data_IF_429684167114
#
_entry.id   IF_429684167114
#
_cell.length_a   1.000
_cell.length_b   1.000
_cell.length_c   1.000
_cell.angle_alpha   90.00
_cell.angle_beta   90.00
_cell.angle_gamma   90.00
#
_symmetry.space_group_name_H-M   'P 1'
#
loop_
_entity.id
_entity.type
_entity.pdbx_description
1 polymer ?
#
# COMPACT_ATOMS: atom_id res chain seq x y z
N UNK A 1 48.34 -31.26 -1.80
CA UNK A 1 47.78 -30.82 0.06
C UNK A 1 47.03 -29.71 -0.16
N UNK A 2 46.25 -29.93 -0.96
CA UNK A 2 45.09 -28.53 -1.58
C UNK A 2 44.49 -27.61 0.08
N UNK A 3 44.70 -26.72 0.12
CA UNK A 3 44.26 -25.69 1.33
C UNK A 3 42.74 -25.56 1.25
N UNK A 4 42.03 -25.55 2.17
CA UNK A 4 40.61 -25.71 2.47
C UNK A 4 40.22 -24.17 1.82
N UNK A 5 38.97 -24.56 1.31
CA UNK A 5 38.27 -23.71 0.78
C UNK A 5 37.20 -23.20 2.21
N UNK A 6 37.43 -21.86 2.81
CA UNK A 6 36.84 -21.17 3.53
C UNK A 6 35.22 -21.44 2.48
N UNK A 7 34.25 -21.92 3.20
CA UNK A 7 32.72 -22.34 2.70
C UNK A 7 32.18 -21.05 3.79
N UNK A 8 31.97 -19.82 3.26
CA UNK A 8 31.40 -18.80 3.94
C UNK A 8 30.09 -17.83 3.27
N UNK A 9 28.98 -18.51 3.71
CA UNK A 9 27.69 -17.40 3.27
C UNK A 9 27.44 -17.60 1.61
N UNK A 10 26.77 -18.58 1.38
CA UNK A 10 25.41 -19.16 0.28
C UNK A 10 23.87 -19.37 0.92
N UNK A 11 23.93 -19.28 1.98
CA UNK A 11 22.57 -19.27 3.25
C UNK A 11 21.82 -18.23 3.45
N UNK A 12 21.66 -16.87 2.95
CA UNK A 12 21.20 -15.87 3.52
C UNK A 12 20.05 -14.91 2.26
N UNK A 13 20.21 -15.04 1.16
CA UNK A 13 19.25 -14.19 0.43
C UNK A 13 17.77 -14.52 0.71
N UNK A 14 17.41 -15.78 1.39
CA UNK A 14 16.15 -16.01 1.88
C UNK A 14 15.48 -15.32 3.26
N UNK A 15 16.62 -14.36 3.52
CA UNK A 15 16.49 -14.23 5.35
C UNK A 15 15.90 -12.24 5.33
N UNK A 16 16.34 -11.81 3.76
CA UNK A 16 16.21 -10.32 4.16
C UNK A 16 14.75 -9.67 3.88
N UNK A 17 13.83 -10.30 3.02
CA UNK A 17 13.01 -9.86 2.56
C UNK A 17 11.54 -10.67 3.16
N UNK A 18 12.19 -11.94 3.75
CA UNK A 18 11.56 -12.40 5.09
C UNK A 18 11.61 -11.27 6.64
N UNK A 19 12.48 -11.11 6.72
CA UNK A 19 13.03 -10.01 8.06
C UNK A 19 12.26 -8.20 7.89
N UNK A 20 12.40 -8.14 6.25
CA UNK A 20 11.59 -7.17 5.76
C UNK A 20 10.03 -6.97 6.19
N UNK A 21 9.14 -8.61 5.86
CA UNK A 21 7.70 -8.44 6.33
C UNK A 21 7.55 -8.61 7.55
N UNK A 22 8.19 -9.94 7.80
CA UNK A 22 8.27 -9.68 9.88
C UNK A 22 8.11 -8.28 10.73
N UNK A 23 9.40 -7.50 9.80
CA UNK A 23 9.45 -6.13 11.01
C UNK A 23 8.36 -5.38 10.51
N UNK A 24 7.63 -4.97 9.51
CA UNK A 24 6.59 -4.34 8.39
C UNK A 24 5.11 -4.72 9.77
N UNK A 25 4.84 -6.68 9.72
CA UNK A 25 4.32 -6.72 10.52
C UNK A 25 4.16 -6.22 12.50
N UNK A 26 5.06 -6.45 12.73
CA UNK A 26 5.85 -6.13 14.12
C UNK A 26 5.14 -4.56 13.93
N UNK A 27 5.71 -3.75 13.30
CA UNK A 27 5.49 -2.35 13.50
C UNK A 27 3.55 -2.20 13.53
N UNK A 28 3.11 -2.58 12.36
CA UNK A 28 1.84 -2.70 12.17
C UNK A 28 1.04 -3.02 13.78
N UNK A 29 1.42 -4.33 14.61
CA UNK A 29 0.71 -4.40 15.51
C UNK A 29 0.82 -3.67 16.49
N UNK A 30 2.32 -3.16 16.40
CA UNK A 30 2.84 -1.47 17.38
C UNK A 30 1.68 -0.79 16.88
N UNK A 31 1.35 -0.19 16.08
CA UNK A 31 0.41 0.66 15.94
C UNK A 31 -0.33 0.75 15.71
N UNK A 32 -1.27 -0.68 15.82
CA UNK A 32 -2.59 -1.17 15.80
C UNK A 32 -2.90 -1.07 17.79
N UNK A 33 -2.05 -1.44 18.39
CA UNK A 33 -1.87 -1.49 20.38
C UNK A 33 -1.85 0.31 20.38
N UNK A 34 -0.92 0.74 19.85
CA UNK A 34 -0.89 2.36 20.10
C UNK A 34 -2.26 2.78 19.91
N UNK A 35 -3.12 2.72 18.46
CA UNK A 35 -4.36 3.22 18.18
C UNK A 35 -5.37 2.99 19.27
N UNK A 36 -5.28 1.33 19.69
CA UNK A 36 -6.72 0.79 20.52
C UNK A 36 -6.85 1.49 21.72
N UNK A 37 -5.50 1.88 22.05
CA UNK A 37 -5.23 2.26 23.51
C UNK A 37 -5.55 4.00 23.53
N UNK A 38 -5.16 4.26 22.80
CA UNK A 38 -5.58 6.16 22.21
C UNK A 38 -7.26 6.13 22.19
N UNK A 39 -7.83 5.54 21.24
CA UNK A 39 -9.05 5.30 21.12
C UNK A 39 -9.87 4.95 22.61
N UNK A 40 -9.35 4.04 22.92
CA UNK A 40 -10.01 3.26 24.14
C UNK A 40 -9.97 4.39 25.53
N UNK A 41 -9.03 5.06 25.08
CA UNK A 41 -8.60 6.55 26.29
C UNK A 41 -9.88 7.38 26.01
N UNK A 42 -10.08 8.07 24.64
CA UNK A 42 -10.54 9.05 24.27
C UNK A 42 -12.29 8.51 24.00
N UNK A 43 -12.74 7.56 23.86
CA UNK A 43 -13.89 6.90 23.44
C UNK A 43 -14.82 6.49 24.94
N UNK A 44 -14.29 5.45 25.29
CA UNK A 44 -14.85 4.99 26.33
C UNK A 44 -15.56 5.44 28.00
N UNK A 45 -15.22 7.19 27.98
CA UNK A 45 -15.38 8.04 29.07
C UNK A 45 -17.16 8.34 28.04
N UNK A 46 -17.00 8.85 26.84
CA UNK A 46 -17.94 9.19 26.28
C UNK A 46 -19.10 8.40 26.45
N UNK A 47 -18.77 6.75 25.54
CA UNK A 47 -19.58 5.69 25.89
C UNK A 47 -20.29 5.60 26.97
N UNK A 48 -19.57 5.83 28.31
CA UNK A 48 -20.18 5.46 29.41
C UNK A 48 -21.41 6.54 29.95
N UNK A 49 -20.57 7.40 29.27
CA UNK A 49 -21.52 8.52 29.15
C UNK A 49 -23.12 8.46 29.06
N UNK A 50 -22.46 8.33 27.68
CA UNK A 50 -23.97 8.22 27.55
C UNK A 50 -24.73 6.67 27.10
N UNK A 51 -24.09 6.23 27.81
CA UNK A 51 -25.01 4.67 28.11
C UNK A 51 -25.71 4.98 29.63
N UNK A 52 -24.79 5.98 30.63
CA UNK A 52 -25.94 6.61 31.71
C UNK A 52 -27.14 7.34 31.15
N UNK A 53 -26.62 8.03 30.17
CA UNK A 53 -27.95 9.19 29.76
C UNK A 53 -29.04 7.94 29.44
N UNK A 54 -29.00 6.87 28.32
CA UNK A 54 -29.84 6.13 27.55
C UNK A 54 -30.77 5.38 29.11
N UNK A 55 -29.61 4.99 30.00
CA UNK A 55 -30.79 4.53 30.92
C UNK A 55 -31.38 5.25 31.74
N UNK A 56 -30.98 6.61 32.17
CA UNK A 56 -31.62 7.60 32.63
C UNK A 56 -33.27 8.06 31.69
N UNK A 57 -33.05 8.23 30.67
CA UNK A 57 -34.11 8.75 29.56
C UNK A 57 -35.18 6.93 29.65
N UNK A 58 -34.28 5.58 29.86
CA UNK A 58 -35.10 4.81 29.72
C UNK A 58 -36.26 4.55 30.87
N UNK A 59 -35.11 4.85 31.85
CA UNK A 59 -36.41 4.72 33.60
C UNK A 59 -37.56 6.06 33.61
N UNK A 60 -36.97 7.24 33.05
CA UNK A 60 -37.66 8.07 32.84
C UNK A 60 -38.87 8.05 32.12
N UNK A 61 -39.17 7.33 31.12
CA UNK A 61 -39.94 7.05 30.30
C UNK A 61 -41.18 5.78 30.71
N UNK A 62 -40.50 5.09 31.20
CA UNK A 62 -40.99 3.55 32.41
C UNK A 62 -41.98 4.69 33.05
N UNK A 63 -41.29 5.21 33.63
CA UNK A 63 -42.10 6.17 35.51
C UNK A 63 -43.24 6.90 34.75
N UNK A 64 -43.20 7.65 33.55
CA UNK A 64 -44.01 8.95 33.40
C UNK A 64 -45.19 8.12 32.91
N UNK A 65 -44.82 6.97 31.70
CA UNK A 65 -46.08 6.58 31.11
C UNK A 65 -46.32 4.70 31.64
N UNK A 66 -45.89 4.39 32.73
CA UNK A 66 -46.11 3.82 33.65
C UNK A 66 -46.21 2.24 33.07
N UNK A 67 -45.22 2.08 31.84
CA UNK A 67 -45.30 1.04 31.68
C UNK A 67 -43.46 0.21 32.43
N UNK A 68 -43.80 -1.09 32.06
CA UNK A 68 -42.47 -1.97 32.37
C UNK A 68 -41.59 -1.69 31.71
N UNK A 69 -40.00 -1.90 32.06
CA UNK A 69 -39.23 -1.53 31.19
C UNK A 69 -38.62 -3.27 31.02
N UNK A 70 -39.77 -4.20 30.78
CA UNK A 70 -39.72 -5.81 30.76
C UNK A 70 -40.29 -5.10 29.33
N UNK A 71 -41.45 -4.90 28.96
CA UNK A 71 -42.53 -4.42 27.85
C UNK A 71 -41.54 -3.34 26.82
N UNK A 72 -40.78 -2.54 27.40
CA UNK A 72 -40.32 -1.42 27.14
C UNK A 72 -39.30 -1.84 25.91
N UNK A 73 -38.41 -2.84 26.80
CA UNK A 73 -37.17 -3.47 25.73
C UNK A 73 -37.52 -4.39 24.72
N UNK A 74 -38.76 -5.30 25.17
CA UNK A 74 -39.15 -6.06 23.73
C UNK A 74 -39.07 -5.08 23.27
N UNK A 75 -39.97 -4.37 22.99
CA UNK A 75 -40.27 -3.54 22.01
C UNK A 75 -39.40 -2.96 21.49
N UNK A 76 -38.76 -2.41 22.30
CA UNK A 76 -36.93 -1.61 21.36
C UNK A 76 -35.99 -2.87 20.64
N UNK A 77 -36.34 -4.20 20.92
CA UNK A 77 -35.79 -5.11 20.62
C UNK A 77 -36.45 -5.09 19.24
N UNK A 78 -37.87 -5.40 19.11
CA UNK A 78 -38.66 -5.28 17.83
C UNK A 78 -38.30 -4.15 16.87
N UNK A 79 -38.66 -2.86 17.54
CA UNK A 79 -37.84 -1.63 16.79
C UNK A 79 -36.88 -2.21 15.93
N UNK A 80 -35.40 -2.79 16.68
CA UNK A 80 -34.17 -2.72 15.97
C UNK A 80 -34.58 -4.15 15.01
N UNK A 81 -34.77 -5.07 15.62
CA UNK A 81 -35.26 -6.27 14.27
C UNK A 81 -35.89 -5.57 13.18
N UNK A 82 -36.88 -4.81 13.16
CA UNK A 82 -37.86 -3.81 11.84
C UNK A 82 -36.56 -2.88 11.00
N UNK A 83 -35.63 -2.00 11.94
CA UNK A 83 -34.69 -1.33 11.45
C UNK A 83 -33.53 -2.38 10.79
N UNK A 84 -33.04 -3.54 10.93
CA UNK A 84 -32.68 -4.65 10.61
C UNK A 84 -32.90 -5.05 9.18
N UNK A 85 -34.47 -4.89 8.91
CA UNK A 85 -34.90 -5.37 8.26
C UNK A 85 -35.26 -4.81 6.80
N UNK A 86 -34.78 -2.97 7.21
CA UNK A 86 -34.53 -2.11 6.40
C UNK A 86 -36.40 -1.23 6.60
N UNK A 87 -36.87 -1.56 7.83
CA UNK A 87 -38.40 -0.96 7.92
C UNK A 87 -37.78 0.38 8.72
N UNK A 88 -38.23 1.97 8.14
CA UNK A 88 -37.56 2.99 8.42
C UNK A 88 -38.72 3.73 9.19
N UNK A 89 -39.08 4.11 9.91
CA UNK A 89 -40.56 5.55 10.30
C UNK A 89 -40.06 6.57 9.21
N UNK A 90 -39.06 6.69 9.70
CA UNK A 90 -38.40 8.40 9.22
C UNK A 90 -37.85 8.53 7.56
N UNK A 91 -38.74 9.58 7.42
CA UNK A 91 -39.15 10.00 5.48
C UNK A 91 -37.97 10.47 5.05
N UNK A 92 -36.66 9.43 4.76
CA UNK A 92 -35.85 9.31 3.82
C UNK A 92 -36.06 8.61 3.00
N UNK A 93 -35.68 8.95 1.47
CA UNK A 93 -35.92 8.63 -0.05
C UNK A 93 -35.94 6.83 0.55
N UNK A 94 -36.38 6.91 -0.86
CA UNK A 94 -36.43 5.35 -1.10
C UNK A 94 -35.06 4.63 -1.99
N UNK A 95 -34.40 3.94 -0.94
CA UNK A 95 -33.15 3.64 -1.29
C UNK A 95 -32.94 2.89 -2.51
N UNK A 96 -34.01 2.04 -2.60
CA UNK A 96 -33.26 1.18 -4.30
C UNK A 96 -34.10 1.76 -5.83
N UNK A 97 -34.64 3.34 -5.44
CA UNK A 97 -34.53 3.85 -6.34
C UNK A 97 -33.38 3.47 -7.67
N UNK A 98 -33.77 3.95 -8.50
CA UNK A 98 -32.22 4.15 -9.66
C UNK A 98 -30.91 4.93 -9.21
N UNK A 99 -30.84 5.97 -8.71
CA UNK A 99 -30.28 6.58 -7.83
C UNK A 99 -29.76 6.15 -7.35
N UNK A 100 -30.52 5.65 -5.86
CA UNK A 100 -29.90 5.02 -4.87
C UNK A 100 -29.45 3.45 -5.53
N UNK A 101 -29.38 2.96 -6.29
CA UNK A 101 -29.10 1.38 -6.70
C UNK A 101 -27.62 2.03 -7.30
N UNK A 102 -27.63 3.09 -7.67
CA UNK A 102 -26.65 3.83 -8.49
C UNK A 102 -25.32 4.14 -7.50
N UNK A 103 -25.97 4.75 -6.34
CA UNK A 103 -25.21 5.22 -5.30
C UNK A 103 -24.28 4.01 -4.59
N UNK A 104 -25.13 2.97 -4.77
CA UNK A 104 -25.15 1.44 -3.79
C UNK A 104 -23.86 0.96 -4.80
N UNK A 105 -24.24 0.64 -6.10
CA UNK A 105 -23.21 -0.10 -6.77
C UNK A 105 -21.57 1.06 -6.92
N UNK A 106 -21.94 2.69 -6.60
CA UNK A 106 -20.71 3.02 -6.72
C UNK A 106 -19.56 3.23 -5.83
N UNK A 107 -20.44 2.68 -4.16
CA UNK A 107 -19.79 2.65 -3.12
C UNK A 107 -19.22 0.89 -2.96
N UNK A 108 -19.82 0.50 -3.60
CA UNK A 108 -19.38 -1.58 -3.77
C UNK A 108 -18.26 -1.39 -4.87
N UNK A 109 -17.96 -0.95 -6.18
CA UNK A 109 -16.97 -0.70 -6.89
C UNK A 109 -15.59 0.14 -6.61
N UNK A 110 -15.70 1.40 -5.41
CA UNK A 110 -14.95 2.27 -4.66
C UNK A 110 -14.51 1.51 -3.93
N UNK A 111 -14.75 0.51 -3.24
CA UNK A 111 -14.52 -0.01 -1.79
C UNK A 111 -14.83 0.98 -0.77
N UNK A 112 -15.81 1.81 -0.70
CA UNK A 112 -16.00 2.84 0.17
C UNK A 112 -16.86 1.49 1.42
N UNK A 113 -18.27 1.30 0.76
CA UNK A 113 -19.15 1.06 1.43
C UNK A 113 -19.85 1.39 2.49
N UNK A 114 -20.13 2.36 2.76
CA UNK A 114 -20.58 2.86 4.03
C UNK A 114 -22.18 2.50 4.78
N UNK A 115 -22.13 0.90 4.22
CA UNK A 115 -23.20 -0.16 4.74
C UNK A 115 -24.38 0.42 5.05
N UNK A 116 -24.79 1.61 4.90
CA UNK A 116 -26.23 2.36 5.08
C UNK A 116 -27.40 1.56 3.82
N UNK A 117 -26.67 0.87 2.73
CA UNK A 117 -27.57 -0.08 2.05
C UNK A 117 -26.78 -1.22 1.30
N UNK A 118 -27.70 -1.95 2.18
CA UNK A 118 -27.02 -3.50 1.39
C UNK A 118 -28.25 -4.34 1.25
N UNK A 119 -27.91 -5.33 0.50
CA UNK A 119 -28.90 -6.24 -0.41
C UNK A 119 -29.31 -7.45 0.42
N UNK A 120 -30.82 -7.42 0.84
CA UNK A 120 -31.21 -7.99 1.83
C UNK A 120 -31.82 -9.80 1.01
N UNK A 121 -32.32 -9.57 -0.23
CA UNK A 121 -32.38 -10.95 -1.05
C UNK A 121 -30.95 -11.75 -1.16
N UNK A 122 -31.50 -12.88 -1.70
CA UNK A 122 -30.77 -13.94 -1.87
C UNK A 122 -30.00 -13.58 -3.01
N UNK A 123 -30.75 -13.23 -4.04
CA UNK A 123 -30.44 -13.03 -5.43
C UNK A 123 -29.37 -11.88 -5.73
N UNK A 124 -29.97 -10.45 -4.47
CA UNK A 124 -29.03 -9.33 -4.75
C UNK A 124 -27.53 -9.64 -3.71
N UNK A 125 -27.47 -10.55 -2.40
CA UNK A 125 -26.16 -10.80 -2.59
C UNK A 125 -25.47 -11.72 -3.38
N UNK A 126 -26.00 -12.63 -4.26
CA UNK A 126 -25.26 -13.57 -5.27
C UNK A 126 -24.39 -12.62 -6.16
N UNK A 127 -25.67 -11.71 -6.48
CA UNK A 127 -25.25 -10.96 -7.63
C UNK A 127 -24.06 -9.71 -7.19
N UNK A 128 -24.48 -9.19 -6.25
CA UNK A 128 -22.83 -8.42 -5.43
C UNK A 128 -21.91 -9.23 -5.22
N UNK A 129 -21.34 -10.26 -5.20
CA UNK A 129 -20.42 -11.61 -5.07
C UNK A 129 -19.83 -11.10 -6.57
N UNK A 130 -20.49 -11.51 -7.94
CA UNK A 130 -19.91 -11.69 -9.29
C UNK A 130 -19.67 -10.05 -9.39
N UNK A 131 -20.47 -9.36 -9.46
CA UNK A 131 -20.28 -7.63 -9.56
C UNK A 131 -19.33 -7.44 -8.97
N UNK A 132 -19.42 -7.15 -7.93
CA UNK A 132 -18.03 -6.83 -6.69
C UNK A 132 -16.73 -7.05 -6.90
N UNK A 133 -16.65 -8.28 -7.38
CA UNK A 133 -15.49 -9.10 -8.02
C UNK A 133 -14.59 -8.67 -9.05
N UNK A 134 -15.53 -8.31 -10.18
CA UNK A 134 -15.72 -7.97 -11.54
C UNK A 134 -15.07 -6.40 -11.32
N UNK A 135 -16.09 -5.12 -10.71
CA UNK A 135 -15.87 -4.11 -10.49
C UNK A 135 -14.63 -3.35 -9.58
N UNK A 136 -14.37 -4.20 -8.67
CA UNK A 136 -13.62 -3.87 -7.54
C UNK A 136 -12.00 -3.84 -8.19
N UNK A 137 -11.71 -5.00 -9.00
CA UNK A 137 -10.87 -5.29 -9.81
C UNK A 137 -10.59 -4.32 -11.18
N UNK A 138 -11.41 -4.14 -12.18
CA UNK A 138 -11.88 -3.40 -12.90
C UNK A 138 -11.57 -1.50 -12.12
N UNK A 139 -11.76 -1.34 -11.10
CA UNK A 139 -11.51 -0.15 -10.11
C UNK A 139 -10.22 -0.01 -9.99
N UNK A 140 -9.41 -1.02 -9.34
CA UNK A 140 -7.77 -1.07 -9.17
C UNK A 140 -6.83 -0.87 -10.35
N UNK A 141 -7.48 -1.38 -11.23
CA UNK A 141 -6.69 -1.25 -12.83
C UNK A 141 -6.86 0.03 -13.13
N UNK A 142 -8.11 0.85 -13.27
CA UNK A 142 -8.72 2.26 -13.36
C UNK A 142 -7.47 3.51 -12.58
N UNK A 143 -7.52 3.03 -11.35
CA UNK A 143 -6.60 3.36 -9.95
C UNK A 143 -4.78 4.05 -10.82
N UNK A 144 -4.96 2.48 -10.98
CA UNK A 144 -3.53 2.18 -11.10
C UNK A 144 -2.54 3.47 -12.47
N UNK A 145 -3.85 2.91 -13.34
CA UNK A 145 -3.68 3.59 -14.96
C UNK A 145 -3.98 5.02 -14.63
N UNK A 146 -4.49 5.77 -13.61
CA UNK A 146 -4.82 6.81 -12.80
C UNK A 146 -3.44 7.51 -12.35
N UNK A 147 -3.01 6.69 -11.69
CA UNK A 147 -1.87 7.16 -10.77
C UNK A 147 -0.65 7.28 -11.85
N UNK A 148 -0.04 6.57 -13.12
CA UNK A 148 0.44 6.68 -14.03
C UNK A 148 0.79 7.94 -14.76
N UNK A 149 -0.72 8.26 -14.79
CA UNK A 149 -0.91 9.56 -15.89
C UNK A 149 -0.67 10.61 -14.67
N UNK A 150 -0.85 10.85 -13.66
CA UNK A 150 -0.69 11.40 -12.43
C UNK A 150 0.76 12.10 -12.08
N UNK A 151 1.27 11.31 -11.60
CA UNK A 151 2.94 10.95 -11.83
C UNK A 151 3.10 11.59 -12.65
N UNK A 152 3.38 11.10 -14.21
CA UNK A 152 3.92 11.84 -15.26
C UNK A 152 3.38 13.20 -15.57
N UNK A 153 1.71 13.71 -15.08
CA UNK A 153 1.66 15.04 -15.38
C UNK A 153 2.54 15.99 -14.13
N UNK A 154 2.99 15.39 -12.57
CA UNK A 154 3.27 15.78 -11.96
C UNK A 154 4.51 16.04 -12.12
N UNK A 155 5.15 15.01 -12.69
CA UNK A 155 6.97 15.12 -13.33
C UNK A 155 6.88 16.39 -13.93
N UNK A 156 6.06 16.75 -15.36
CA UNK A 156 6.31 17.33 -16.11
C UNK A 156 5.87 18.87 -15.92
N UNK A 157 4.67 18.89 -15.18
CA UNK A 157 4.57 19.89 -14.25
C UNK A 157 5.70 20.40 -12.94
N UNK A 158 6.85 19.73 -12.67
CA UNK A 158 7.98 19.79 -11.68
C UNK A 158 8.85 20.66 -12.66
N UNK A 159 8.82 19.70 -13.82
CA UNK A 159 10.30 19.89 -14.73
C UNK A 159 10.15 21.79 -15.45
N UNK A 160 8.78 21.74 -15.58
CA UNK A 160 8.36 23.11 -16.28
C UNK A 160 8.62 24.34 -15.43
N UNK A 161 8.21 24.48 -13.93
CA UNK A 161 8.65 25.25 -12.72
C UNK A 161 9.76 25.39 -12.73
N UNK A 162 10.71 24.34 -12.68
CA UNK A 162 12.09 24.35 -12.77
C UNK A 162 12.82 25.01 -13.64
N UNK A 163 12.15 25.09 -15.11
CA UNK A 163 13.17 25.45 -15.75
C UNK A 163 12.54 27.29 -15.80
N UNK A 164 11.48 27.69 -15.67
CA UNK A 164 10.80 28.49 -15.22
C UNK A 164 11.92 29.39 -14.26
N UNK A 165 11.99 28.25 -13.05
CA UNK A 165 12.55 29.25 -12.03
C UNK A 165 14.08 29.71 -12.59
N UNK A 166 14.62 28.48 -13.10
CA UNK A 166 15.80 29.14 -13.55
C UNK A 166 16.58 29.94 -14.78
N UNK A 167 15.56 30.01 -15.16
CA UNK A 167 15.38 30.76 -16.26
C UNK A 167 14.59 32.57 -15.61
N UNK A 168 14.32 32.81 -14.28
CA UNK A 168 13.76 33.90 -14.12
C UNK A 168 15.26 34.22 -12.87
N UNK A 169 15.86 32.93 -12.85
CA UNK A 169 17.12 33.28 -11.46
C UNK A 169 18.39 33.82 -12.39
N UNK A 170 18.27 33.75 -13.71
CA UNK A 170 19.14 34.61 -14.60
C UNK A 170 21.05 33.67 -15.03
N UNK A 171 20.69 32.46 -14.53
CA UNK A 171 22.04 31.79 -14.89
C UNK A 171 21.69 30.54 -16.12
N UNK A 172 21.14 31.19 -17.45
CA UNK A 172 21.05 30.83 -18.53
C UNK A 172 22.11 31.46 -19.28
N UNK A 173 23.14 31.53 -20.23
CA UNK A 173 23.43 32.03 -21.29
C UNK A 173 22.50 31.86 -22.27
N UNK A 174 22.41 33.41 -22.72
CA UNK A 174 21.33 33.53 -24.34
C UNK A 174 22.35 33.00 -25.03
N UNK A 175 21.48 31.32 -25.71
CA UNK A 175 22.14 31.05 -26.64
C UNK A 175 22.33 29.58 -27.62
N UNK A 176 21.70 28.21 -26.48
CA UNK A 176 21.64 27.35 -26.66
C UNK A 176 20.50 26.68 -27.70
N UNK A 177 20.19 26.86 -28.56
CA UNK A 177 19.18 26.42 -29.97
C UNK A 177 18.59 25.26 -29.70
N UNK A 178 17.31 25.28 -29.26
CA UNK A 178 16.44 24.43 -29.07
C UNK A 178 16.34 22.88 -29.80
N UNK A 179 17.38 21.87 -29.29
CA UNK A 179 17.37 20.23 -29.14
C UNK A 179 16.37 19.85 -29.35
N UNK A 180 15.12 19.62 -29.51
CA UNK A 180 14.20 18.91 -28.81
C UNK A 180 14.00 17.69 -28.72
N UNK A 181 15.00 17.21 -28.77
CA UNK A 181 15.89 15.82 -28.56
C UNK A 181 17.08 15.46 -27.45
N UNK A 182 17.10 16.52 -26.85
CA UNK A 182 17.85 16.26 -25.48
C UNK A 182 16.88 15.27 -24.52
N UNK A 183 16.18 14.25 -24.73
CA UNK A 183 15.85 13.21 -23.86
C UNK A 183 17.19 12.58 -23.00
N UNK A 184 17.11 12.97 -21.54
CA UNK A 184 17.53 13.06 -20.85
C UNK A 184 18.93 13.93 -20.49
N UNK A 185 18.61 14.91 -19.65
CA UNK A 185 19.78 15.90 -18.84
C UNK A 185 19.56 14.40 -17.91
N UNK A 186 21.25 14.28 -17.75
CA UNK A 186 21.55 13.30 -16.67
C UNK A 186 21.67 13.14 -15.22
N UNK A 187 20.58 12.80 -14.47
CA UNK A 187 20.70 13.19 -12.77
C UNK A 187 19.59 13.27 -12.61
N UNK A 188 18.44 14.16 -12.51
CA UNK A 188 17.49 14.64 -12.13
C UNK A 188 16.06 13.90 -11.72
N UNK A 189 16.13 12.98 -11.03
CA UNK A 189 15.12 12.24 -10.31
C UNK A 189 14.15 13.52 -9.54
N UNK A 190 12.61 13.73 -10.13
CA UNK A 190 12.26 14.49 -8.63
C UNK A 190 11.88 13.94 -7.59
N UNK A 191 11.91 14.59 -6.47
CA UNK A 191 12.10 13.90 -5.03
C UNK A 191 10.67 13.24 -4.77
N UNK A 192 10.81 12.00 -4.57
CA UNK A 192 9.30 11.10 -4.21
C UNK A 192 8.44 12.47 -2.80
N UNK A 193 9.21 12.48 -1.79
CA UNK A 193 9.03 14.12 -1.26
C UNK A 193 7.71 15.02 -1.41
N UNK A 194 8.77 15.67 -2.59
CA UNK A 194 7.60 16.73 -3.55
C UNK A 194 6.88 16.13 -4.12
N UNK A 195 6.51 15.28 -4.79
CA UNK A 195 5.63 14.44 -5.52
C UNK A 195 3.95 14.26 -4.53
N UNK A 196 4.75 13.42 -2.97
CA UNK A 196 4.17 13.28 -1.80
C UNK A 196 3.41 14.72 -1.43
N UNK A 197 4.43 15.71 -1.28
CA UNK A 197 3.90 17.20 -0.56
C UNK A 197 2.61 17.68 -1.59
N UNK A 198 3.45 17.93 -3.04
CA UNK A 198 2.26 18.40 -4.03
C UNK A 198 0.73 17.57 -3.45
N UNK A 199 0.30 16.38 -3.58
CA UNK A 199 -0.22 15.60 -3.65
C UNK A 199 -1.02 15.25 -2.28
N UNK A 200 -0.63 15.52 -1.73
CA UNK A 200 -0.79 15.92 -0.01
C UNK A 200 -1.90 17.22 0.14
N UNK A 201 -1.00 18.57 -0.72
CA UNK A 201 -1.58 19.80 -0.70
C UNK A 201 -2.88 19.98 -1.40
N UNK A 202 -2.81 18.75 -2.53
CA UNK A 202 -3.88 19.13 -3.49
C UNK A 202 -5.27 17.85 -2.91
N UNK A 203 -4.92 17.41 -2.06
CA UNK A 203 -5.76 16.51 -1.51
C UNK A 203 -6.45 17.51 -0.18
N UNK A 204 -5.38 18.17 0.72
CA UNK A 204 -6.04 19.11 1.30
C UNK A 204 -7.41 20.24 0.53
N UNK A 205 -6.34 20.50 -0.25
CA UNK A 205 -7.63 21.63 -0.98
C UNK A 205 -8.85 21.04 -1.66
N UNK A 206 -8.80 20.01 -1.94
CA UNK A 206 -10.41 19.32 -2.12
C UNK A 206 -10.76 19.07 -0.85
N UNK A 207 -10.78 18.44 -0.07
CA UNK A 207 -11.31 18.35 0.82
C UNK A 207 -12.20 19.31 1.81
N UNK A 208 -11.23 20.29 1.65
CA UNK A 208 -11.42 21.88 2.03
C UNK A 208 -12.99 22.57 1.15
N UNK A 209 -12.50 22.33 -0.38
CA UNK A 209 -13.68 23.04 -0.97
C UNK A 209 -15.17 21.70 -0.96
N UNK A 210 -14.72 20.26 -1.27
CA UNK A 210 -15.60 19.73 -0.52
C UNK A 210 -16.84 19.80 0.99
N UNK A 211 -15.75 20.13 1.68
CA UNK A 211 -16.34 20.60 3.09
C UNK A 211 -17.25 21.71 2.83
N UNK A 212 -16.76 22.76 2.67
CA UNK A 212 -17.04 24.05 2.17
C UNK A 212 -18.74 24.26 1.42
N UNK A 213 -19.05 22.94 0.47
CA UNK A 213 -20.14 22.68 -0.41
C UNK A 213 -21.03 21.61 0.60
N UNK A 214 -20.87 20.85 1.45
CA UNK A 214 -21.22 19.74 2.09
C UNK A 214 -21.85 20.71 3.40
N UNK A 215 -21.19 21.30 4.38
CA UNK A 215 -21.31 22.47 5.11
C UNK A 215 -22.85 22.89 5.17
N UNK A 216 -23.49 23.79 4.28
CA UNK A 216 -24.43 24.50 4.15
C UNK A 216 -25.62 23.84 3.68
N UNK A 217 -24.73 22.67 2.97
CA UNK A 217 -25.85 21.96 1.68
C UNK A 217 -26.61 20.37 2.79
N UNK A 218 -26.26 20.01 3.82
CA UNK A 218 -26.27 18.68 4.60
C UNK A 218 -26.43 19.21 6.27
N UNK A 219 -26.11 20.79 6.58
CA UNK A 219 -26.38 21.04 8.22
C UNK A 219 -24.95 20.86 8.90
N UNK A 220 -24.37 19.52 8.28
CA UNK A 220 -23.03 19.40 9.35
C UNK A 220 -21.92 20.37 9.63
N UNK A 221 -21.47 20.42 10.64
CA UNK A 221 -20.05 21.37 11.09
C UNK A 221 -19.44 20.97 9.70
N UNK A 222 -18.67 21.94 9.89
CA UNK A 222 -17.05 22.30 8.88
C UNK A 222 -16.18 21.12 9.25
N UNK A 223 -15.92 20.70 10.77
CA UNK A 223 -14.84 19.55 10.93
C UNK A 223 -15.82 18.16 10.53
N UNK A 224 -17.28 17.90 11.06
CA UNK A 224 -17.42 16.72 10.18
C UNK A 224 -17.65 16.42 9.06
N UNK A 225 -17.71 17.59 8.30
CA UNK A 225 -17.36 17.54 6.78
C UNK A 225 -16.18 17.13 6.27
N UNK A 226 -15.27 17.44 6.96
CA UNK A 226 -13.75 17.31 6.81
C UNK A 226 -13.73 16.09 7.15
N UNK A 227 -14.22 15.50 7.75
CA UNK A 227 -14.01 14.33 8.54
C UNK A 227 -14.91 13.32 7.66
N UNK A 228 -15.91 13.19 6.83
CA UNK A 228 -16.43 12.89 6.21
C UNK A 228 -16.12 12.65 4.87
N UNK A 229 -15.17 13.79 4.34
CA UNK A 229 -14.60 14.13 3.38
C UNK A 229 -13.17 12.72 3.26
N UNK A 230 -12.38 12.68 4.42
CA UNK A 230 -11.80 12.00 5.01
C UNK A 230 -11.76 10.58 5.02
N UNK A 231 -12.48 10.43 5.78
CA UNK A 231 -13.27 8.89 6.06
C UNK A 231 -13.83 8.12 4.37
N UNK A 232 -13.87 9.04 3.80
CA UNK A 232 -15.21 8.62 2.49
C UNK A 232 -13.82 8.34 1.28
N UNK A 233 -12.94 9.42 0.98
CA UNK A 233 -11.67 9.38 0.35
C UNK A 233 -10.97 8.46 0.38
N UNK A 234 -10.54 8.38 1.70
CA UNK A 234 -9.64 6.81 1.93
C UNK A 234 -10.31 5.78 1.89
N UNK A 235 -11.35 5.59 1.33
CA UNK A 235 -12.46 4.35 1.11
C UNK A 235 -12.63 3.72 2.88
N UNK A 236 -12.16 4.28 3.45
CA UNK A 236 -12.40 3.83 5.26
C UNK A 236 -14.06 3.68 5.40
N UNK A 237 -15.22 4.63 5.17
CA UNK A 237 -16.84 4.26 4.79
C UNK A 237 -17.17 4.00 6.34
N UNK A 238 -16.85 4.49 7.12
CA UNK A 238 -18.25 4.05 8.16
C UNK A 238 -19.38 4.08 7.95
N UNK A 239 -20.17 5.12 7.57
CA UNK A 239 -21.54 5.38 7.09
C UNK A 239 -22.94 6.00 8.28
N UNK A 240 -21.57 6.74 9.03
CA UNK A 240 -22.05 7.78 10.47
C UNK A 240 -22.28 9.32 9.46
N UNK A 241 -21.84 9.56 8.40
CA UNK A 241 -22.59 10.76 7.33
C UNK A 241 -22.08 10.16 6.37
N UNK A 242 -23.33 10.38 5.73
CA UNK A 242 -23.75 9.92 4.18
C UNK A 242 -24.35 11.43 3.12
N UNK A 243 -23.48 12.06 2.19
CA UNK A 243 -24.28 12.71 1.34
C UNK A 243 -25.47 11.93 0.19
N UNK A 244 -25.91 13.61 0.20
CA UNK A 244 -27.27 13.18 -0.38
C UNK A 244 -27.95 11.95 -0.41
N UNK A 245 -29.10 11.69 1.12
CA UNK A 245 -29.88 10.96 1.58
C UNK A 245 -31.08 11.73 1.66
N UNK A 246 -30.95 13.19 1.72
CA UNK A 246 -32.48 13.39 2.05
C UNK A 246 -33.45 14.14 0.58
N UNK A 247 -34.81 13.90 1.51
CA UNK A 247 -35.60 13.73 -0.08
C UNK A 247 -35.71 14.87 -0.72
N UNK A 248 -35.10 16.00 -0.17
CA UNK A 248 -35.55 17.31 -0.87
C UNK A 248 -34.52 17.64 -0.98
N UNK A 249 -33.32 18.34 -1.88
CA UNK A 249 -32.56 19.52 -2.12
C UNK A 249 -32.96 20.84 -2.81
N UNK A 250 -32.60 21.73 -2.88
CA UNK A 250 -32.96 22.98 -3.27
C UNK A 250 -32.21 22.85 -4.95
N UNK A 251 -31.01 22.33 -5.16
CA UNK A 251 -30.31 22.42 -6.15
C UNK A 251 -29.78 20.81 -6.64
N UNK A 252 -30.98 19.82 -6.42
CA UNK A 252 -30.86 18.18 -6.25
C UNK A 252 -29.85 17.97 -7.29
N UNK A 253 -30.00 18.30 -8.66
CA UNK A 253 -29.57 17.75 -9.56
C UNK A 253 -27.84 17.83 -9.89
N UNK A 254 -27.65 19.78 -9.87
CA UNK A 254 -26.02 20.26 -9.30
C UNK A 254 -25.28 19.93 -8.03
N UNK A 255 -26.20 19.36 -6.73
CA UNK A 255 -25.35 18.45 -5.67
C UNK A 255 -24.92 17.16 -6.40
N UNK A 256 -25.64 16.83 -6.75
CA UNK A 256 -25.14 15.15 -7.01
C UNK A 256 -24.27 14.92 -7.55
N UNK A 257 -23.81 15.91 -8.81
CA UNK A 257 -23.04 16.05 -10.24
C UNK A 257 -21.72 16.44 -9.46
N UNK A 258 -22.05 17.71 -8.58
CA UNK A 258 -20.90 18.19 -7.85
C UNK A 258 -20.17 17.40 -6.66
N UNK A 259 -21.11 16.68 -5.82
CA UNK A 259 -20.87 15.44 -5.24
C UNK A 259 -20.06 13.86 -5.80
N UNK A 260 -20.34 13.60 -7.12
CA UNK A 260 -20.07 12.66 -7.43
C UNK A 260 -18.57 12.97 -8.05
N UNK A 261 -18.12 14.49 -8.23
CA UNK A 261 -17.11 14.67 -9.18
C UNK A 261 -15.91 15.15 -7.66
N UNK A 262 -16.31 15.33 -7.00
CA UNK A 262 -15.39 15.73 -5.64
C UNK A 262 -15.39 14.36 -4.65
N UNK A 263 -16.36 13.18 -4.91
CA UNK A 263 -15.86 11.88 -4.38
C UNK A 263 -15.03 11.18 -5.80
N UNK A 264 -14.85 11.43 -6.85
CA UNK A 264 -14.44 10.66 -7.98
C UNK A 264 -12.73 11.15 -7.78
N UNK A 265 -12.51 12.92 -7.32
CA UNK A 265 -11.12 13.32 -7.71
C UNK A 265 -10.72 12.95 -6.31
N UNK A 266 -11.52 13.08 -4.98
CA UNK A 266 -11.06 12.46 -4.16
C UNK A 266 -10.71 11.54 -3.59
N UNK A 267 -11.00 10.34 -4.18
CA UNK A 267 -10.43 9.05 -3.84
C UNK A 267 -9.18 8.75 -4.79
N UNK A 268 -9.61 9.27 -5.99
CA UNK A 268 -8.31 9.52 -6.93
C UNK A 268 -7.15 10.03 -6.51
N UNK A 269 -7.17 11.20 -5.75
CA UNK A 269 -6.25 11.78 -5.13
C UNK A 269 -5.58 11.12 -4.00
N UNK A 270 -6.14 10.92 -2.73
CA UNK A 270 -5.71 9.88 -1.94
C UNK A 270 -5.50 9.22 -2.29
N UNK A 271 -5.81 7.97 -3.32
CA UNK A 271 -5.62 6.84 -3.46
C UNK A 271 -4.00 6.88 -3.98
N UNK A 272 -3.47 7.82 -4.77
CA UNK A 272 -2.24 8.16 -5.10
C UNK A 272 -1.67 8.95 -3.98
N UNK A 273 -1.76 9.29 -3.41
CA UNK A 273 -1.15 9.96 -1.73
C UNK A 273 -0.91 8.89 -1.64
N UNK A 274 -2.04 7.64 -0.81
CA UNK A 274 -1.17 6.35 -0.20
C UNK A 274 -0.54 5.75 -0.85
N UNK A 275 -0.25 5.33 -2.37
CA UNK A 275 0.24 4.41 -3.46
C UNK A 275 2.16 5.89 -3.27
N UNK A 276 2.02 6.94 -2.82
CA UNK A 276 3.14 7.39 -2.85
C UNK A 276 3.95 7.13 -1.35
N UNK A 277 3.38 7.76 -0.57
CA UNK A 277 3.19 7.14 0.78
C UNK A 277 4.02 5.49 1.05
N UNK A 278 3.26 5.24 0.53
CA UNK A 278 4.07 3.48 0.61
C UNK A 278 5.24 3.29 0.23
N UNK A 279 5.80 4.06 -1.03
CA UNK A 279 6.87 3.71 -1.07
C UNK A 279 7.88 4.67 0.09
N UNK A 280 7.15 5.36 0.45
CA UNK A 280 8.34 5.87 1.63
C UNK A 280 8.29 5.32 2.37
N UNK A 281 7.47 4.59 3.34
CA UNK A 281 7.07 3.11 3.83
C UNK A 281 8.17 2.24 3.80
N UNK A 282 8.43 2.01 2.64
CA UNK A 282 9.41 0.84 2.14
C UNK A 282 10.72 1.44 1.99
N UNK A 283 10.97 2.97 1.66
CA UNK A 283 12.46 3.03 1.67
C UNK A 283 12.59 3.50 3.47
N UNK A 284 12.03 3.95 4.67
CA UNK A 284 12.14 3.80 6.05
C UNK A 284 12.46 2.28 6.40
N UNK A 285 12.00 1.67 6.37
CA UNK A 285 11.92 -0.31 6.61
C UNK A 285 13.20 -0.53 6.18
N UNK A 286 13.47 -0.24 4.96
CA UNK A 286 14.85 -0.68 4.08
C UNK A 286 16.13 -0.09 5.08
N UNK A 287 15.81 1.42 5.32
CA UNK A 287 16.76 2.22 6.38
C UNK A 287 17.21 1.59 7.37
N UNK A 288 15.40 1.21 8.13
CA UNK A 288 15.75 0.69 9.16
C UNK A 288 16.64 -0.64 9.71
N UNK A 289 15.84 -1.73 8.62
CA UNK A 289 16.64 -3.16 8.56
C UNK A 289 18.18 -2.88 8.32
N UNK A 290 18.88 -2.02 7.58
CA UNK A 290 20.40 -1.86 7.14
C UNK A 290 21.04 -0.70 8.45
N UNK A 291 20.04 -0.41 8.88
CA UNK A 291 20.81 0.52 10.51
C UNK A 291 20.61 -1.31 11.76
N UNK A 292 19.57 -1.90 11.45
CA UNK A 292 19.90 -2.81 12.55
C UNK A 292 21.07 -4.07 12.30
N UNK A 293 21.35 -4.31 11.01
CA UNK A 293 22.15 -5.32 10.25
C UNK A 293 23.31 -4.73 10.71
N UNK A 294 24.06 -3.47 10.90
CA UNK A 294 25.16 -2.09 11.36
C UNK A 294 25.48 -2.98 12.73
N UNK A 295 24.18 -2.38 13.42
CA UNK A 295 24.43 -2.66 15.17
C UNK A 295 24.79 -4.11 15.46
N UNK A 296 24.24 -5.57 14.48
CA UNK A 296 24.27 -6.76 14.93
C UNK A 296 25.86 -6.73 14.47
N UNK A 297 26.54 -6.54 13.42
CA UNK A 297 27.70 -6.88 13.13
C UNK A 297 28.91 -5.91 13.73
N UNK A 298 28.39 -4.19 14.67
CA UNK A 298 29.09 -4.29 15.42
C UNK A 298 29.48 -4.97 17.05
N UNK A 299 28.49 -5.18 17.12
CA UNK A 299 28.30 -6.40 17.93
C UNK A 299 29.04 -7.95 18.24
N UNK A 300 28.66 -8.63 17.16
CA UNK A 300 29.25 -9.71 16.80
C UNK A 300 31.27 -9.15 16.88
N UNK A 301 31.38 -8.21 15.81
CA UNK A 301 32.81 -7.78 16.08
C UNK A 301 33.74 -7.69 17.31
N UNK A 302 32.62 -7.04 18.46
CA UNK A 302 32.77 -6.43 19.91
C UNK A 302 33.11 -8.20 20.55
N UNK A 303 32.28 -9.43 19.79
CA UNK A 303 32.28 -10.44 21.18
C UNK A 303 33.63 -10.95 20.77
N UNK A 304 34.09 -11.17 18.98
CA UNK A 304 35.14 -11.64 18.63
C UNK A 304 36.47 -10.89 19.08
N UNK A 305 36.49 -9.43 19.46
CA UNK A 305 37.78 -9.27 20.08
C UNK A 305 38.19 -9.63 21.19
N UNK A 306 37.13 -10.26 22.02
CA UNK A 306 37.07 -10.51 23.22
C UNK A 306 38.15 -12.25 23.24
N UNK A 307 37.65 -12.85 21.98
CA UNK A 307 38.44 -13.86 22.18
C UNK A 307 40.08 -14.08 21.12
N UNK A 308 40.32 -12.67 20.56
CA UNK A 308 41.54 -12.40 19.66
C UNK A 308 42.59 -12.33 20.36
N UNK A 309 42.59 -11.98 21.23
CA UNK A 309 44.13 -11.88 21.83
C UNK A 309 45.21 -12.90 22.52
N UNK A 310 45.48 -13.66 21.07
CA UNK A 310 46.61 -14.64 21.43
C UNK A 310 47.54 -13.93 20.09
N UNK A 311 49.15 -13.00 21.28
CA UNK A 311 49.98 -12.56 20.70
C UNK A 311 50.66 -13.64 19.76
N UNK A 312 50.83 -13.59 18.67
CA UNK A 312 52.10 -14.20 17.95
C UNK A 312 53.13 -12.94 17.09
N UNK A 313 54.09 -13.20 18.30
CA UNK A 313 55.14 -12.61 17.95
C UNK A 313 56.10 -13.37 16.67
N UNK A 314 56.44 -12.70 15.64
CA UNK A 314 57.38 -13.35 14.50
C UNK A 314 58.58 -12.19 14.84
N UNK A 315 59.68 -12.40 14.54
CA UNK A 315 60.88 -11.69 14.24
C UNK A 315 61.15 -11.35 12.89
N UNK A 316 61.86 -10.23 12.69
CA UNK A 316 62.04 -9.72 11.37
C UNK A 316 63.39 -10.15 10.57
N UNK A 317 62.73 -9.32 9.69
CA UNK A 317 63.99 -9.44 8.65
C UNK A 317 64.11 -8.45 8.06
N UNK A 318 65.37 -6.92 8.07
CA UNK A 318 65.83 -6.18 7.55
C UNK A 318 66.21 -6.81 5.81
N UNK A 319 65.94 -5.56 4.81
CA UNK A 319 66.42 -5.09 3.58
C UNK A 319 66.17 -4.21 2.71
N UNK A 320 66.59 -2.49 3.34
CA UNK A 320 66.82 -1.66 1.96
C UNK A 320 66.36 -1.00 1.14
N UNK A 321 66.12 0.32 1.01
CA UNK A 321 66.02 1.26 -0.08
C UNK A 321 67.14 1.15 -1.12
N UNK A 322 65.88 1.67 -2.41
CA UNK A 322 66.88 1.87 -3.56
C UNK A 322 65.96 2.60 -5.06
N UNK A 323 66.09 3.70 -5.08
CA UNK A 323 65.39 4.41 -6.31
C UNK A 323 66.54 3.91 -7.20
N UNK A 324 65.81 4.38 -8.57
CA UNK A 324 65.94 5.21 -9.80
C UNK A 324 65.04 4.62 -11.21
N UNK A 325 64.41 5.73 -11.58
CA UNK A 325 64.54 6.01 -13.42
C UNK A 325 64.18 5.24 -14.51
N UNK A 326 63.48 5.60 -15.53
CA UNK A 326 62.77 5.60 -16.17
C UNK A 326 62.38 4.74 -17.28
N UNK A 327 61.91 5.06 -18.88
CA UNK A 327 60.98 4.18 -19.16
C UNK A 327 61.41 4.16 -20.92
N UNK A 328 60.57 3.34 -21.60
CA UNK A 328 59.22 3.31 -22.19
C UNK A 328 58.95 2.23 -22.71
N UNK A 329 57.52 1.95 -22.77
CA UNK A 329 56.95 0.80 -24.33
C UNK A 329 56.47 -0.60 -24.39
N UNK A 330 55.42 -0.65 -25.29
CA UNK A 330 54.48 -1.83 -25.06
C UNK A 330 53.44 -3.07 -24.43
N UNK A 331 52.58 -2.76 -24.71
CA UNK A 331 51.05 -3.67 -24.74
C UNK A 331 50.57 -4.65 -24.50
N UNK A 332 49.73 -4.91 -23.86
CA UNK A 332 48.77 -6.30 -23.37
C UNK A 332 47.80 -5.77 -22.50
N UNK A 333 46.13 -5.72 -23.05
CA UNK A 333 45.07 -5.70 -22.15
C UNK A 333 45.24 -6.63 -20.98
N UNK A 334 44.99 -6.17 -19.70
CA UNK A 334 44.76 -7.10 -18.63
C UNK A 334 43.24 -6.28 -18.00
N UNK A 335 42.20 -7.16 -18.14
CA UNK A 335 41.23 -6.32 -16.99
C UNK A 335 41.44 -6.88 -15.75
N UNK A 336 41.53 -5.53 -15.28
CA UNK A 336 41.50 -6.02 -13.43
C UNK A 336 40.40 -5.03 -13.11
N UNK A 337 39.50 -5.99 -12.38
CA UNK A 337 38.07 -5.30 -12.01
C UNK A 337 38.66 -4.77 -10.63
N UNK A 338 39.04 -3.68 -10.12
CA UNK A 338 39.27 -2.96 -9.37
C UNK A 338 38.28 -2.12 -8.76
N UNK A 339 37.38 -2.56 -8.73
CA UNK A 339 36.01 -2.09 -7.56
C UNK A 339 35.96 -1.47 -6.95
N UNK A 340 36.59 0.02 -6.81
CA UNK A 340 37.06 0.69 -5.41
C UNK A 340 35.38 1.14 -5.14
N UNK A 341 35.19 0.84 -3.68
CA UNK A 341 33.95 1.60 -3.24
C UNK A 341 33.95 2.74 -3.81
N UNK A 342 32.98 3.20 -4.27
CA UNK A 342 32.42 4.46 -4.80
C UNK A 342 31.02 4.21 -3.62
N UNK A 343 31.13 4.83 -2.49
CA UNK A 343 29.90 5.69 -1.68
C UNK A 343 28.94 6.40 -2.48
N UNK A 344 27.80 6.26 -3.30
CA UNK A 344 27.16 7.05 -3.75
C UNK A 344 25.50 6.44 -3.79
N UNK A 345 24.68 6.06 -2.94
CA UNK A 345 23.28 6.21 -3.10
C UNK A 345 22.90 6.40 -4.23
N UNK A 346 22.34 5.53 -5.12
CA UNK A 346 21.63 4.71 -6.37
C UNK A 346 20.21 5.00 -5.68
N UNK A 347 19.97 6.38 -5.83
CA UNK A 347 18.09 5.99 -5.67
C UNK A 347 17.42 5.50 -6.86
N UNK A 348 17.07 4.68 -7.10
CA UNK A 348 16.25 3.80 -7.75
C UNK A 348 15.99 4.58 -8.67
N UNK A 349 15.79 4.56 -10.06
CA UNK A 349 15.28 5.09 -10.77
C UNK A 349 13.40 4.57 -11.22
N UNK A 350 12.77 5.57 -11.44
CA UNK A 350 11.05 5.21 -11.46
C UNK A 350 10.78 4.56 -12.67
N UNK A 351 11.45 4.81 -13.72
CA UNK A 351 11.64 3.81 -14.82
C UNK A 351 11.92 2.72 -14.56
N UNK A 352 12.90 2.29 -13.87
CA UNK A 352 13.67 0.74 -13.57
C UNK A 352 12.92 -0.02 -12.63
N UNK A 353 11.95 0.94 -12.16
CA UNK A 353 10.38 0.72 -10.94
C UNK A 353 9.27 0.11 -11.47
N UNK A 354 9.02 1.02 -12.86
CA UNK A 354 7.90 0.86 -13.46
C UNK A 354 8.20 -0.63 -14.17
N UNK A 355 9.70 -0.76 -15.00
CA UNK A 355 10.13 -1.50 -15.79
C UNK A 355 10.10 -2.93 -14.76
N UNK A 356 10.39 -2.69 -13.25
CA UNK A 356 10.17 -4.21 -12.65
C UNK A 356 8.91 -4.45 -12.36
N UNK A 357 7.77 -3.62 -11.89
CA UNK A 357 6.45 -4.02 -11.53
C UNK A 357 5.83 -4.19 -13.04
N UNK A 358 6.36 -3.82 -14.59
CA UNK A 358 5.87 -4.70 -15.81
C UNK A 358 6.32 -5.83 -16.39
N UNK A 359 7.87 -5.75 -15.43
CA UNK A 359 8.66 -7.33 -15.62
C UNK A 359 7.89 -8.35 -14.68
N UNK A 360 7.65 -8.08 -13.48
CA UNK A 360 6.72 -9.12 -12.58
C UNK A 360 5.35 -9.17 -13.18
N UNK A 361 4.82 -8.08 -13.63
CA UNK A 361 3.80 -8.41 -13.85
C UNK A 361 3.68 -9.45 -15.23
N UNK A 362 4.46 -9.59 -16.21
CA UNK A 362 5.09 -9.87 -17.64
C UNK A 362 5.51 -11.03 -17.31
N UNK A 363 6.39 -11.95 -16.01
CA UNK A 363 6.57 -13.07 -15.40
C UNK A 363 5.61 -13.56 -14.92
N UNK A 364 4.65 -12.74 -14.03
CA UNK A 364 3.45 -13.89 -13.67
C UNK A 364 2.79 -13.96 -14.57
N UNK A 365 2.18 -13.30 -15.87
CA UNK A 365 1.44 -13.35 -16.71
C UNK A 365 2.28 -14.59 -17.81
N UNK A 366 3.62 -14.63 -17.93
CA UNK A 366 4.33 -15.82 -18.01
C UNK A 366 4.00 -17.05 -17.55
N UNK A 367 4.48 -17.06 -16.20
CA UNK A 367 4.72 -18.00 -15.50
C UNK A 367 2.83 -18.55 -15.76
N UNK A 368 1.77 -18.09 -15.80
CA UNK A 368 0.19 -18.14 -15.48
C UNK A 368 0.13 -19.05 -17.04
N UNK A 369 0.63 -18.41 -18.12
CA UNK A 369 0.43 -18.85 -19.87
C UNK A 369 1.32 -20.15 -19.70
N UNK A 370 2.51 -20.37 -19.28
CA UNK A 370 3.70 -21.45 -19.01
C UNK A 370 3.06 -22.56 -18.18
N UNK A 371 1.91 -22.20 -17.67
CA UNK A 371 1.27 -23.10 -16.08
C UNK A 371 0.20 -23.62 -16.96
N UNK A 372 -0.31 -22.41 -17.63
CA UNK A 372 -1.80 -23.18 -18.54
C UNK A 372 -1.76 -23.87 -19.80
N UNK A 373 -0.69 -23.38 -20.22
CA UNK A 373 -0.23 -24.74 -22.05
C UNK A 373 0.34 -25.60 -21.75
N UNK A 374 1.21 -26.20 -20.51
CA UNK A 374 1.21 -27.30 -20.57
C UNK A 374 2.22 -27.90 -21.78
N UNK A 375 3.27 -27.29 -22.04
CA UNK A 375 4.24 -27.84 -22.77
C UNK A 375 5.27 -28.79 -22.60
N UNK A 376 5.51 -29.13 -22.77
CA UNK A 376 6.78 -30.72 -21.85
C UNK A 376 7.96 -30.42 -22.12
N UNK A 377 9.09 -30.67 -20.90
CA UNK A 377 10.21 -30.30 -21.16
C UNK A 377 11.20 -31.44 -22.16
N UNK A 378 11.79 -31.13 -23.10
CA UNK A 378 12.99 -31.72 -24.18
C UNK A 378 14.07 -32.33 -23.39
N UNK A 379 13.95 -33.45 -23.01
CA UNK A 379 14.97 -34.32 -22.54
C UNK A 379 16.42 -34.23 -23.45
N UNK A 380 17.53 -33.63 -22.55
CA UNK A 380 18.44 -34.19 -23.15
C UNK A 380 19.54 -34.58 -21.85
N UNK A 381 19.35 -36.06 -21.65
CA UNK A 381 20.76 -36.82 -20.46
C UNK A 381 21.85 -36.44 -20.36
N UNK A 382 22.52 -36.41 -19.28
CA UNK A 382 22.75 -37.79 -18.54
C UNK A 382 23.47 -37.48 -17.32
N UNK A 383 23.74 -38.23 -16.41
CA UNK A 383 24.04 -38.41 -15.30
C UNK A 383 23.14 -37.78 -13.77
N UNK A 384 22.72 -38.69 -13.05
CA UNK A 384 22.62 -39.15 -11.41
C UNK A 384 22.67 -37.58 -10.97
N UNK A 385 21.57 -38.14 -9.98
CA UNK A 385 21.81 -37.67 -8.96
C UNK A 385 19.62 -37.64 -7.89
N UNK A 386 19.75 -38.53 -7.75
CA UNK A 386 18.15 -38.56 -6.68
C UNK A 386 18.58 -38.24 -5.41
N UNK A 387 17.34 -37.32 -5.59
CA UNK A 387 16.60 -36.59 -4.24
C UNK A 387 16.10 -35.63 -4.05
N UNK A 388 14.72 -36.14 -4.63
CA UNK A 388 13.27 -34.95 -4.30
C UNK A 388 12.18 -34.95 -5.19
N UNK A 389 11.69 -36.49 -4.90
CA UNK A 389 10.15 -36.55 -5.08
C UNK A 389 9.47 -36.42 -3.95
N UNK A 390 8.66 -35.71 -3.45
CA UNK A 390 7.97 -35.68 -2.60
C UNK A 390 6.84 -34.16 -2.72
N UNK A 391 6.03 -34.88 -3.51
CA UNK A 391 5.09 -33.16 -3.62
C UNK A 391 4.31 -33.37 -2.37
N UNK A 392 4.41 -31.98 -1.55
CA UNK A 392 3.71 -31.91 -0.54
C UNK A 392 1.92 -30.76 -0.67
N UNK A 393 1.23 -31.83 -0.54
CA UNK A 393 -0.06 -31.60 -0.40
C UNK A 393 -1.09 -32.62 -0.50
N UNK A 394 -2.29 -32.72 -0.69
CA UNK A 394 -3.62 -33.57 -0.95
C UNK A 394 -3.04 -34.05 -1.75
N UNK A 395 -2.93 -33.82 -3.40
CA UNK A 395 -2.45 -34.56 -4.15
C UNK A 395 -1.08 -35.14 -3.92
N UNK A 396 -0.40 -35.71 -3.28
CA UNK A 396 0.65 -36.23 -3.10
C UNK A 396 0.28 -37.73 -2.52
N UNK A 397 -1.11 -37.83 -1.88
CA UNK A 397 -1.45 -38.36 -1.08
C UNK A 397 -2.14 -39.64 -2.23
N UNK A 398 -3.08 -38.98 -3.24
CA UNK A 398 -3.84 -39.92 -4.00
C UNK A 398 -3.12 -40.92 -5.04
N UNK A 399 -1.66 -39.89 -5.16
CA UNK A 399 -0.61 -40.56 -5.78
C UNK A 399 0.44 -42.07 -5.53
N UNK A 400 0.62 -42.00 -4.03
CA UNK A 400 0.86 -43.14 -3.48
C UNK A 400 -0.25 -44.18 -3.57
N UNK A 401 -1.86 -43.91 -3.10
CA UNK A 401 -2.61 -44.98 -3.19
C UNK A 401 -3.04 -45.71 -4.78
N UNK A 402 -2.83 -45.05 -5.87
CA UNK A 402 -2.45 -45.58 -7.12
C UNK A 402 -1.34 -46.78 -7.46
N UNK A 403 -0.50 -45.87 -6.53
CA UNK A 403 1.00 -47.17 -7.02
C UNK A 403 0.78 -48.26 -6.26
N UNK A 404 -0.07 -48.43 -5.39
CA UNK A 404 0.17 -49.71 -4.53
C UNK A 404 -1.34 -50.35 -4.91
N UNK A 405 -2.12 -50.09 -5.44
CA UNK A 405 -3.35 -50.96 -6.23
C UNK A 405 -2.50 -51.53 -7.97
N UNK A 406 -1.11 -50.70 -8.16
CA UNK A 406 -0.60 -51.51 -9.92
C UNK A 406 0.66 -52.65 -9.26
N UNK A 407 0.41 -52.81 -8.26
CA UNK A 407 1.54 -53.87 -7.88
C UNK A 407 1.05 -54.89 -7.13
N UNK A 408 -0.30 -55.38 -7.71
CA UNK A 408 -1.24 -56.65 -7.10
C UNK A 408 -1.87 -56.93 -8.13
N UNK A 409 -1.29 -57.58 -9.61
CA UNK A 409 -1.66 -57.95 -10.45
C UNK A 409 -0.97 -58.44 -11.61
#
# INVERSE_FOLDING_TARGET
MPGQRLQGCRSLHFNEDNGRFVLLAVLIILYLLCGAAVFSAIERPSELRAHGRWNGTLLNFSETFNISLQDLNSFLREYEAAIAAGIRADALRPRWDFTGAFYFVGTVVSTIGFGMTTPVTVAGKVFLIFYGLLGCAATILFFNLFLERIITLLAVVMKAVRERRIRNSGILPPGIRHDFSAYSLPGWKPSVYHVMLILGLSAITISCCASAMYTPVEGWAYLDSLYFCFVTFSTIGFGDFVSSQTAAYEYQSLYRVANFLFMLMGVCCIYSLFNVISIVIKQVLNWMLEKMSCLFCQRCNKANAFLGRRNAIRPGSKRRKGRLGKPPDSDGPCDSDTEGRRLSGEMISMKDLAASNKVSLALMQKQLSESANGYPRTVCGSSRHNGFSGGVGALGIMNNRLAETSNSR
#
